data_IF_908606525649
#
_entry.id   IF_908606525649
#
_cell.length_a   1.000
_cell.length_b   1.000
_cell.length_c   1.000
_cell.angle_alpha   90.00
_cell.angle_beta   90.00
_cell.angle_gamma   90.00
#
_symmetry.space_group_name_H-M   'P 1'
#
loop_
_entity.id
_entity.type
_entity.pdbx_description
1 polymer ?
#
# COMPACT_ATOMS: atom_id res chain seq x y z
N UNK A 1 41.53 48.31 8.60
CA UNK A 1 40.43 48.93 9.64
C UNK A 1 38.91 48.89 9.07
N UNK A 2 38.95 47.71 7.75
CA UNK A 2 37.89 47.44 6.45
C UNK A 2 37.06 46.28 7.47
N UNK A 3 37.83 44.85 7.65
CA UNK A 3 37.21 43.55 8.00
C UNK A 3 36.02 43.92 8.97
N UNK A 4 35.94 44.42 9.94
CA UNK A 4 35.33 44.53 11.07
C UNK A 4 33.95 44.46 10.70
N UNK A 5 33.68 45.46 9.54
CA UNK A 5 32.63 45.73 9.40
C UNK A 5 32.03 45.15 8.42
N UNK A 6 32.20 44.59 7.17
CA UNK A 6 32.47 43.96 6.69
C UNK A 6 31.68 42.27 7.54
N UNK A 7 32.64 42.32 8.27
CA UNK A 7 31.90 40.87 9.38
C UNK A 7 30.91 40.86 9.95
N UNK A 8 30.38 42.52 10.90
CA UNK A 8 29.39 42.65 11.23
C UNK A 8 28.35 42.79 10.41
N UNK A 9 28.59 43.36 8.77
CA UNK A 9 27.13 43.62 7.92
C UNK A 9 26.92 42.10 7.66
N UNK A 10 27.94 40.95 7.57
CA UNK A 10 27.44 39.86 7.16
C UNK A 10 27.03 38.98 8.44
N UNK A 11 27.08 39.15 9.52
CA UNK A 11 26.65 39.01 10.54
C UNK A 11 25.03 39.62 11.15
N UNK A 12 24.77 41.02 10.94
CA UNK A 12 23.52 41.29 10.70
C UNK A 12 22.61 41.01 9.54
N UNK A 13 23.47 40.91 8.42
CA UNK A 13 22.39 40.41 7.41
C UNK A 13 21.82 38.63 7.71
N UNK A 14 22.84 37.70 8.43
CA UNK A 14 22.72 36.32 8.94
C UNK A 14 21.73 36.39 9.95
N UNK A 15 21.58 38.02 10.94
CA UNK A 15 21.20 38.08 11.92
C UNK A 15 19.75 38.47 11.35
N UNK A 16 19.62 39.14 10.21
CA UNK A 16 18.47 39.94 9.84
C UNK A 16 17.18 39.11 8.78
N UNK A 17 17.77 38.02 9.09
CA UNK A 17 16.79 36.43 7.93
C UNK A 17 16.88 35.59 8.18
N UNK A 18 16.82 35.95 9.87
CA UNK A 18 15.74 34.52 10.75
C UNK A 18 14.42 34.41 10.25
N UNK A 19 13.44 34.47 9.48
CA UNK A 19 12.00 34.44 8.93
C UNK A 19 11.40 33.58 10.48
N UNK A 20 10.45 35.16 10.92
CA UNK A 20 9.72 34.75 12.55
C UNK A 20 9.37 33.59 12.44
N UNK A 21 9.48 32.84 13.26
CA UNK A 21 9.21 31.18 14.23
C UNK A 21 7.41 30.68 13.22
N UNK A 22 6.56 31.65 13.90
CA UNK A 22 5.52 31.60 13.01
C UNK A 22 5.22 31.28 11.28
N UNK A 23 6.37 32.07 10.60
CA UNK A 23 6.85 31.99 9.04
C UNK A 23 7.15 30.60 8.46
N UNK A 24 8.47 30.02 9.90
CA UNK A 24 9.26 29.26 10.04
C UNK A 24 7.90 27.97 9.70
N UNK A 25 7.46 27.94 10.66
CA UNK A 25 6.79 26.84 11.17
C UNK A 25 5.04 26.65 10.27
N UNK A 26 4.96 27.38 9.53
CA UNK A 26 4.26 27.80 8.49
C UNK A 26 4.30 27.03 7.26
N UNK A 27 5.75 27.27 6.92
CA UNK A 27 6.15 26.47 6.01
C UNK A 27 6.73 25.23 5.87
N UNK A 28 7.13 25.12 6.81
CA UNK A 28 7.22 23.50 7.61
C UNK A 28 5.82 22.67 7.59
N UNK A 29 4.45 23.49 8.20
CA UNK A 29 3.08 22.76 7.81
C UNK A 29 2.94 22.24 6.42
N UNK A 30 3.67 23.54 5.44
CA UNK A 30 2.81 23.27 3.99
C UNK A 30 3.43 22.58 3.32
N UNK A 31 4.65 21.71 3.92
CA UNK A 31 5.36 20.89 3.27
C UNK A 31 5.12 19.78 4.06
N UNK A 32 4.57 19.39 5.08
CA UNK A 32 4.43 17.85 5.85
C UNK A 32 3.26 18.10 5.14
N UNK A 33 1.83 18.96 4.93
CA UNK A 33 0.70 18.78 4.18
C UNK A 33 0.75 18.17 3.13
N UNK A 34 1.81 18.75 1.75
CA UNK A 34 2.08 18.09 0.80
C UNK A 34 1.93 16.96 0.96
N UNK A 35 2.80 16.15 1.58
CA UNK A 35 3.47 14.91 1.58
C UNK A 35 2.60 13.72 2.01
N UNK A 36 1.74 14.53 3.54
CA UNK A 36 0.76 14.00 4.72
C UNK A 36 -0.64 13.64 3.88
N UNK A 37 -1.10 14.44 3.41
CA UNK A 37 -2.45 14.46 2.53
C UNK A 37 -2.73 13.70 1.57
N UNK A 38 -1.97 13.41 0.37
CA UNK A 38 -2.46 12.10 -0.37
C UNK A 38 -2.00 11.41 0.22
N UNK A 39 -1.07 10.82 1.62
CA UNK A 39 -0.79 9.39 2.03
C UNK A 39 -2.22 9.02 2.74
N UNK A 40 -2.83 10.24 3.40
CA UNK A 40 -4.02 10.26 4.52
C UNK A 40 -5.18 9.80 3.40
N UNK A 41 -4.94 10.45 2.15
CA UNK A 41 -6.79 10.10 1.36
C UNK A 41 -6.24 8.93 0.89
N UNK A 42 -5.14 8.56 0.60
CA UNK A 42 -4.93 6.66 0.19
C UNK A 42 -5.44 5.88 1.09
N UNK A 43 -5.26 5.57 2.32
CA UNK A 43 -5.47 5.28 3.51
C UNK A 43 -6.93 5.19 3.50
N UNK A 44 -7.38 6.30 3.82
CA UNK A 44 -8.98 6.85 3.78
C UNK A 44 -9.94 5.84 2.97
N UNK A 45 -9.55 5.95 1.77
CA UNK A 45 -10.02 5.78 0.82
C UNK A 45 -10.13 3.53 0.07
N UNK A 46 -8.53 3.73 1.00
CA UNK A 46 -8.46 1.91 0.89
C UNK A 46 -9.18 1.62 2.17
N UNK A 47 -9.30 2.22 3.28
CA UNK A 47 -9.95 1.42 4.37
C UNK A 47 -11.32 1.65 4.08
N UNK A 48 -11.96 2.63 3.43
CA UNK A 48 -13.08 2.76 2.87
C UNK A 48 -13.65 2.27 1.63
N UNK A 49 -13.20 1.02 1.22
CA UNK A 49 -13.18 0.16 -0.10
C UNK A 49 -13.83 -0.85 1.36
N UNK A 50 -13.13 -1.60 1.76
CA UNK A 50 -13.16 -2.66 2.72
C UNK A 50 -14.76 -2.33 3.36
N UNK A 51 -14.98 -0.91 3.99
CA UNK A 51 -15.93 -0.62 4.25
C UNK A 51 -17.08 -0.65 3.42
N UNK A 52 -17.19 -0.09 2.10
CA UNK A 52 -18.30 -0.26 1.39
C UNK A 52 -18.51 -1.76 0.94
N UNK A 53 -17.14 -2.49 0.50
CA UNK A 53 -17.18 -3.68 0.08
C UNK A 53 -18.35 -4.36 1.58
N UNK A 54 -18.12 -4.63 2.67
CA UNK A 54 -18.87 -5.05 4.12
C UNK A 54 -20.01 -4.74 4.05
N UNK A 55 -20.52 -3.60 3.71
CA UNK A 55 -21.90 -2.96 3.55
C UNK A 55 -22.62 -3.55 2.18
N UNK A 56 -22.39 -3.62 1.18
CA UNK A 56 -22.84 -4.24 0.61
C UNK A 56 -23.40 -5.69 0.31
N UNK A 57 -21.84 -6.86 0.95
CA UNK A 57 -21.95 -8.21 1.36
C UNK A 57 -23.57 -8.16 2.63
N UNK A 58 -23.49 -7.22 3.46
CA UNK A 58 -24.66 -7.39 4.44
C UNK A 58 -25.91 -7.25 3.85
N UNK A 59 -26.18 -6.40 2.89
CA UNK A 59 -27.55 -6.27 1.91
C UNK A 59 -27.43 -7.79 1.43
N UNK A 60 -26.61 -9.01 1.04
CA UNK A 60 -26.68 -9.95 0.14
C UNK A 60 -27.31 -10.71 1.29
N UNK A 61 -26.51 -11.23 2.62
CA UNK A 61 -27.04 -12.26 3.90
C UNK A 61 -26.24 -11.35 5.06
N UNK A 62 -26.95 -11.92 6.20
CA UNK A 62 -26.10 -12.00 7.34
C UNK A 62 -25.03 -12.87 7.45
N UNK A 63 -25.39 -14.33 6.55
CA UNK A 63 -24.30 -15.29 6.68
C UNK A 63 -23.26 -14.78 6.15
N UNK A 64 -23.37 -13.93 4.86
CA UNK A 64 -22.38 -13.60 4.04
C UNK A 64 -21.54 -12.64 4.39
N UNK A 65 -22.16 -11.89 5.68
CA UNK A 65 -21.61 -10.94 6.06
C UNK A 65 -20.59 -11.50 7.34
N UNK A 66 -21.28 -12.03 8.24
CA UNK A 66 -20.16 -12.95 9.19
C UNK A 66 -18.77 -13.61 8.27
N UNK A 67 -19.49 -14.80 7.03
CA UNK A 67 -18.05 -15.09 6.59
C UNK A 67 -17.29 -14.21 6.18
N UNK A 68 -17.71 -12.77 5.48
CA UNK A 68 -16.81 -12.28 5.05
C UNK A 68 -16.01 -11.38 6.29
N UNK A 69 -16.42 -10.67 7.48
CA UNK A 69 -16.26 -10.28 8.58
C UNK A 69 -14.87 -11.20 9.37
N UNK A 70 -15.23 -12.53 8.94
CA UNK A 70 -14.25 -13.38 9.64
C UNK A 70 -13.11 -13.69 8.95
N UNK A 71 -13.24 -13.99 7.44
CA UNK A 71 -11.96 -13.77 6.72
C UNK A 71 -11.25 -12.81 6.53
N UNK A 72 -12.11 -11.77 6.65
CA UNK A 72 -11.40 -10.04 6.51
C UNK A 72 -10.53 -9.76 7.98
N UNK A 73 -10.88 -10.26 9.01
CA UNK A 73 -10.30 -10.11 10.47
C UNK A 73 -9.29 -11.33 10.67
N UNK A 74 -9.32 -12.76 10.33
CA UNK A 74 -8.17 -13.66 10.57
C UNK A 74 -7.23 -14.20 9.80
N UNK A 75 -7.72 -14.20 8.22
CA UNK A 75 -7.32 -14.35 7.26
C UNK A 75 -6.32 -13.22 6.60
N UNK A 76 -7.34 -12.43 6.04
CA UNK A 76 -6.44 -11.12 5.32
C UNK A 76 -5.91 -10.43 6.08
N UNK A 77 -6.06 -9.97 7.90
CA UNK A 77 -5.50 -8.95 8.50
C UNK A 77 -4.31 -10.22 8.26
N UNK A 78 -4.05 -11.38 8.96
CA UNK A 78 -3.33 -11.85 9.03
C UNK A 78 -1.73 -12.14 8.14
N UNK A 79 -2.02 -12.28 6.81
CA UNK A 79 -1.14 -11.98 5.69
C UNK A 79 -0.58 -11.05 5.09
N UNK A 80 -1.82 -9.98 5.43
CA UNK A 80 -1.42 -8.70 5.35
C UNK A 80 -0.81 -7.58 6.09
N UNK A 81 -0.31 -8.20 7.47
CA UNK A 81 0.29 -8.09 8.29
C UNK A 81 1.77 -8.21 8.10
N UNK A 82 2.16 -9.75 8.11
CA UNK A 82 3.28 -10.14 7.25
C UNK A 82 3.68 -9.57 6.32
N UNK A 83 2.76 -9.52 4.51
CA UNK A 83 3.53 -8.71 3.66
C UNK A 83 3.56 -7.09 3.93
N UNK A 84 2.85 -6.22 4.24
CA UNK A 84 3.05 -5.08 4.91
C UNK A 84 4.71 -5.11 5.70
N UNK A 85 4.55 -6.20 6.44
CA UNK A 85 6.00 -5.79 7.49
C UNK A 85 7.31 -6.37 6.37
N UNK A 86 6.95 -6.58 5.12
CA UNK A 86 7.88 -7.23 4.52
C UNK A 86 8.27 -6.32 3.54
N UNK A 87 7.59 -5.67 3.17
CA UNK A 87 7.30 -4.23 2.37
C UNK A 87 7.90 -3.19 2.84
N UNK A 88 7.63 -2.59 4.30
CA UNK A 88 8.07 -1.72 4.59
C UNK A 88 10.02 -1.83 4.83
N UNK A 89 10.54 -2.95 4.66
CA UNK A 89 11.70 -2.88 4.34
C UNK A 89 11.99 -2.44 3.25
N UNK A 90 11.09 -2.05 2.08
CA UNK A 90 11.54 -1.60 0.58
C UNK A 90 11.74 -0.54 1.38
N UNK A 91 10.93 0.16 1.99
CA UNK A 91 10.27 1.77 2.13
C UNK A 91 12.35 2.57 2.94
N UNK A 92 12.23 1.67 3.51
CA UNK A 92 13.50 1.77 4.61
C UNK A 92 14.58 2.12 3.05
N UNK A 93 14.93 0.58 2.79
CA UNK A 93 15.74 0.38 1.60
C UNK A 93 15.75 2.05 0.73
N UNK A 94 14.66 2.39 0.42
CA UNK A 94 14.64 3.53 -0.82
C UNK A 94 14.81 4.85 -0.03
N UNK A 95 14.12 5.08 0.75
CA UNK A 95 14.31 6.44 1.79
C UNK A 95 15.39 6.51 1.81
N UNK A 96 16.85 5.79 2.30
CA UNK A 96 18.15 5.14 2.63
C UNK A 96 18.95 5.98 0.98
N UNK A 97 18.28 4.95 0.02
CA UNK A 97 18.94 5.37 -1.38
C UNK A 97 18.57 6.61 -1.98
N UNK A 98 17.80 6.94 -1.36
CA UNK A 98 17.35 8.25 -2.18
C UNK A 98 17.99 9.61 -1.09
N UNK A 99 18.12 9.08 0.33
CA UNK A 99 18.57 9.94 0.65
C UNK A 99 20.43 10.10 0.80
N UNK A 100 20.91 9.15 0.50
CA UNK A 100 22.43 8.57 -0.35
C UNK A 100 22.48 9.07 -2.20
N UNK A 101 21.89 9.87 -2.48
CA UNK A 101 21.58 10.03 -3.88
C UNK A 101 21.87 8.75 -4.83
N UNK A 102 21.86 7.39 -3.99
CA UNK A 102 21.87 6.28 -4.95
C UNK A 102 20.71 5.78 -5.74
N UNK A 103 20.20 6.75 -6.36
CA UNK A 103 18.95 6.59 -7.22
C UNK A 103 18.39 5.09 -8.06
N UNK A 104 19.65 4.90 -8.55
CA UNK A 104 19.22 3.45 -8.93
C UNK A 104 19.38 2.56 -8.24
N UNK A 105 19.26 1.99 -7.15
CA UNK A 105 19.26 1.45 -6.38
C UNK A 105 18.03 0.79 -6.18
N UNK A 106 16.66 2.20 -6.00
CA UNK A 106 15.88 1.98 -6.18
C UNK A 106 14.74 1.27 -6.13
N UNK A 107 15.17 1.44 -7.63
CA UNK A 107 14.35 0.51 -8.67
C UNK A 107 14.75 -0.96 -8.65
N UNK A 108 15.98 -1.81 -8.09
CA UNK A 108 16.45 -3.01 -7.96
C UNK A 108 15.62 -2.82 -6.67
N UNK A 109 15.88 -2.35 -5.46
CA UNK A 109 14.92 -2.72 -4.21
C UNK A 109 13.64 -3.26 -4.53
N UNK A 110 13.08 -2.23 -5.51
CA UNK A 110 11.30 -2.43 -5.86
C UNK A 110 11.02 -3.27 -6.64
N UNK A 111 12.44 -3.87 -7.73
CA UNK A 111 11.98 -5.27 -7.99
C UNK A 111 12.62 -6.44 -6.86
N UNK A 112 13.14 -6.55 -6.17
CA UNK A 112 13.48 -7.49 -5.32
C UNK A 112 12.65 -7.94 -4.09
N UNK A 113 11.94 -6.77 -3.86
CA UNK A 113 10.55 -6.80 -3.07
C UNK A 113 9.66 -7.51 -4.04
N UNK A 114 9.23 -7.20 -4.87
CA UNK A 114 8.19 -7.65 -6.15
C UNK A 114 8.55 -9.58 -5.83
N UNK A 115 9.75 -9.64 -6.00
CA UNK A 115 10.12 -11.17 -6.42
C UNK A 115 10.17 -11.99 -4.86
N UNK A 116 10.51 -11.25 -3.55
CA UNK A 116 10.23 -11.51 -2.05
C UNK A 116 8.55 -11.59 -1.86
N UNK A 117 8.09 -10.52 -1.99
CA UNK A 117 6.67 -10.51 -1.69
C UNK A 117 5.80 -11.33 -2.41
N UNK A 118 5.99 -11.85 -3.60
CA UNK A 118 5.29 -12.92 -4.79
C UNK A 118 5.82 -14.03 -3.93
N UNK A 119 6.90 -14.40 -3.46
CA UNK A 119 7.62 -15.74 -3.50
C UNK A 119 6.20 -16.20 -2.03
N UNK A 120 6.38 -14.99 -0.68
CA UNK A 120 5.90 -15.15 0.33
C UNK A 120 4.34 -14.92 0.44
N UNK A 121 3.75 -14.23 -1.09
CA UNK A 121 2.28 -14.53 -0.95
C UNK A 121 1.74 -16.09 -2.12
N UNK A 122 2.84 -16.28 -2.85
CA UNK A 122 2.86 -17.55 -2.84
C UNK A 122 2.26 -18.70 -1.91
N UNK A 123 3.48 -18.63 -1.11
CA UNK A 123 3.51 -19.83 0.74
C UNK A 123 1.96 -19.23 1.29
N UNK A 124 1.62 -18.48 1.29
CA UNK A 124 0.30 -18.29 2.18
C UNK A 124 -0.97 -18.44 1.14
N UNK A 125 -1.03 -18.68 -0.01
CA UNK A 125 -2.20 -19.05 -0.86
C UNK A 125 -3.24 -20.02 0.13
N UNK A 126 -2.28 -20.99 0.75
CA UNK A 126 -3.37 -22.65 1.34
C UNK A 126 -3.97 -21.57 1.98
N UNK A 127 -3.67 -20.58 2.91
CA UNK A 127 -4.19 -19.96 4.04
C UNK A 127 -6.23 -19.89 3.48
N UNK A 128 -5.92 -19.54 2.29
CA UNK A 128 -7.43 -18.83 1.32
C UNK A 128 -8.10 -20.33 0.61
N UNK A 129 -7.14 -21.43 0.24
CA UNK A 129 -7.81 -22.35 -0.70
C UNK A 129 -8.20 -23.71 0.82
N UNK A 130 -7.56 -23.18 1.71
CA UNK A 130 -8.28 -24.28 2.97
C UNK A 130 -8.99 -23.83 3.62
N UNK A 131 -10.11 -22.54 3.39
CA UNK A 131 -10.42 -21.86 4.44
C UNK A 131 -11.30 -22.60 4.82
N UNK A 132 -12.29 -23.02 4.56
CA UNK A 132 -13.09 -24.09 5.37
C UNK A 132 -12.58 -25.30 6.72
N UNK A 133 -11.92 -26.09 6.26
CA UNK A 133 -11.05 -26.60 7.10
C UNK A 133 -10.38 -26.13 8.33
N UNK A 134 -9.45 -24.98 8.20
CA UNK A 134 -9.51 -23.85 8.84
C UNK A 134 -10.06 -23.70 10.04
N UNK A 135 -11.54 -22.82 9.38
CA UNK A 135 -12.69 -22.33 10.40
C UNK A 135 -13.26 -23.74 10.78
N UNK A 136 -13.33 -24.56 10.52
CA UNK A 136 -13.85 -25.77 11.47
C UNK A 136 -12.93 -26.26 12.18
N UNK A 137 -11.87 -26.33 12.51
CA UNK A 137 -10.68 -26.62 12.91
C UNK A 137 -10.60 -25.53 14.03
N UNK A 138 -10.75 -24.24 13.72
CA UNK A 138 -11.16 -23.19 14.72
C UNK A 138 -12.55 -23.04 15.35
N UNK A 139 -13.44 -23.81 15.49
CA UNK A 139 -14.79 -24.14 15.86
C UNK A 139 -15.62 -23.29 15.56
N UNK A 140 -15.47 -22.78 14.57
CA UNK A 140 -16.71 -22.21 13.58
C UNK A 140 -17.68 -22.96 13.02
N UNK A 141 -18.80 -22.30 13.15
CA UNK A 141 -19.97 -23.29 12.51
C UNK A 141 -19.92 -23.64 11.28
N UNK A 142 -20.61 -24.83 10.71
CA UNK A 142 -20.17 -25.27 9.09
C UNK A 142 -20.93 -24.61 8.10
N UNK A 143 -21.86 -23.62 8.47
CA UNK A 143 -22.75 -22.97 7.49
C UNK A 143 -21.76 -21.35 7.13
N UNK A 144 -20.83 -21.21 8.69
CA UNK A 144 -20.09 -19.84 8.31
C UNK A 144 -18.58 -20.80 7.95
N UNK A 145 -18.25 -21.67 8.22
CA UNK A 145 -17.45 -22.21 7.63
C UNK A 145 -17.28 -22.51 6.05
N UNK A 146 -18.09 -23.03 5.57
CA UNK A 146 -18.32 -23.03 4.32
C UNK A 146 -18.48 -22.29 3.70
N UNK A 147 -19.56 -21.12 3.76
CA UNK A 147 -19.61 -19.72 3.27
C UNK A 147 -18.28 -19.17 3.21
N UNK A 148 -17.46 -18.73 4.02
CA UNK A 148 -15.93 -18.35 4.04
C UNK A 148 -15.19 -18.73 2.95
N UNK A 149 -14.99 -20.13 2.61
CA UNK A 149 -13.98 -20.35 1.57
C UNK A 149 -14.27 -19.70 0.23
N UNK A 150 -16.23 -19.61 -0.11
CA UNK A 150 -16.09 -18.79 -1.48
C UNK A 150 -15.48 -17.10 -1.22
N UNK A 151 -15.51 -16.39 -0.48
CA UNK A 151 -15.50 -14.81 0.11
C UNK A 151 -13.73 -15.19 0.04
N UNK A 152 -12.97 -16.44 0.53
CA UNK A 152 -11.38 -16.18 0.82
C UNK A 152 -11.07 -16.44 -0.19
N UNK A 153 -11.47 -17.18 -1.53
CA UNK A 153 -10.92 -17.38 -2.74
C UNK A 153 -10.64 -15.85 -3.58
N UNK A 154 -11.93 -15.07 -3.65
CA UNK A 154 -12.03 -13.82 -3.98
C UNK A 154 -10.95 -13.00 -3.69
N UNK A 155 -10.39 -13.01 -2.17
CA UNK A 155 -9.31 -12.28 -1.54
C UNK A 155 -8.11 -12.79 -2.34
N UNK A 156 -7.67 -13.71 -2.64
CA UNK A 156 -6.60 -14.41 -3.92
C UNK A 156 -6.06 -13.52 -4.90
N UNK A 157 -6.77 -12.59 -5.72
CA UNK A 157 -6.08 -11.09 -6.53
C UNK A 157 -6.02 -10.26 -5.65
N UNK A 158 -7.15 -9.56 -4.84
CA UNK A 158 -6.24 -9.05 -3.81
C UNK A 158 -5.59 -9.04 -3.21
N UNK A 159 -5.08 -9.97 -2.50
CA UNK A 159 -3.52 -10.51 -2.16
C UNK A 159 -2.65 -10.12 -2.70
N UNK A 160 -2.22 -10.49 -4.16
CA UNK A 160 -1.30 -10.25 -5.17
C UNK A 160 -1.17 -8.74 -5.16
N UNK A 161 -2.31 -8.28 -5.20
CA UNK A 161 -2.25 -6.91 -5.53
C UNK A 161 -1.51 -6.24 -4.45
N UNK A 162 -2.07 -6.58 -3.34
CA UNK A 162 -0.38 -5.88 -2.20
C UNK A 162 0.36 -5.89 -2.50
N UNK A 163 1.04 -7.40 -3.03
CA UNK A 163 2.39 -7.37 -3.36
C UNK A 163 3.19 -5.97 -4.35
N UNK A 164 2.47 -5.39 -4.90
CA UNK A 164 2.38 -4.35 -5.91
C UNK A 164 2.17 -3.09 -5.24
N UNK A 165 0.92 -3.00 -4.26
CA UNK A 165 0.22 -1.96 -4.16
C UNK A 165 1.36 -1.30 -2.91
N UNK A 166 1.96 -2.11 -1.78
CA UNK A 166 2.75 -1.66 -1.27
C UNK A 166 3.95 -1.39 -1.36
N UNK A 167 5.12 -2.22 -1.58
CA UNK A 167 6.27 -1.30 -2.53
C UNK A 167 5.85 -0.68 -3.24
N UNK A 168 5.40 -0.34 -4.60
CA UNK A 168 5.11 0.62 -5.67
C UNK A 168 4.80 2.16 -4.53
N UNK A 169 3.72 1.39 -3.32
CA UNK A 169 3.29 2.85 -3.03
C UNK A 169 5.05 3.36 -1.90
N UNK A 170 5.57 2.30 -1.40
CA UNK A 170 6.77 2.72 -0.72
C UNK A 170 7.80 3.25 -1.67
N UNK A 171 8.00 2.84 -2.84
CA UNK A 171 9.03 3.39 -3.56
C UNK A 171 8.83 5.05 -4.07
N UNK A 172 7.38 5.04 -4.18
CA UNK A 172 6.77 6.42 -5.03
C UNK A 172 7.04 7.78 -3.36
N UNK A 173 6.91 7.34 -2.14
CA UNK A 173 6.55 7.55 -0.91
C UNK A 173 8.28 8.36 -0.99
N UNK A 174 9.21 7.40 -0.66
CA UNK A 174 10.31 7.37 -0.62
C UNK A 174 11.27 8.81 -1.58
N UNK A 175 10.57 8.59 -2.68
CA UNK A 175 10.93 9.88 -3.80
C UNK A 175 9.66 11.30 -3.57
N UNK A 176 9.08 11.40 -2.46
CA UNK A 176 8.30 12.47 -2.88
C UNK A 176 7.31 12.56 -3.53
N UNK A 177 6.72 11.85 -4.10
CA UNK A 177 5.47 11.59 -5.11
C UNK A 177 4.11 11.30 -4.68
N UNK A 178 4.12 10.93 -3.57
CA UNK A 178 2.53 11.03 -3.03
C UNK A 178 1.73 11.18 -3.56
N UNK A 179 1.39 12.47 -4.36
CA UNK A 179 0.11 13.00 -5.13
C UNK A 179 -0.50 11.89 -5.99
N UNK A 180 0.37 11.13 -6.82
CA UNK A 180 0.09 10.43 -7.46
C UNK A 180 -1.16 9.43 -6.84
N UNK A 181 -0.53 8.66 -5.95
CA UNK A 181 -1.12 7.82 -4.84
C UNK A 181 -2.16 7.86 -4.49
N UNK A 182 -2.54 8.80 -3.85
CA UNK A 182 -3.90 9.36 -3.33
C UNK A 182 -4.74 9.70 -4.54
N UNK A 183 -4.22 10.20 -5.78
CA UNK A 183 -5.08 10.77 -6.41
C UNK A 183 -6.04 9.41 -7.31
N UNK A 184 -4.67 8.37 -7.76
CA UNK A 184 -5.37 6.93 -8.07
C UNK A 184 -6.34 6.16 -7.04
N UNK A 185 -5.76 6.41 -5.90
CA UNK A 185 -6.34 5.96 -4.79
C UNK A 185 -8.27 6.56 -4.68
N UNK A 186 -8.23 7.46 -4.48
CA UNK A 186 -9.54 8.62 -4.67
C UNK A 186 -10.32 8.45 -5.91
N UNK A 187 -9.81 8.75 -6.82
CA UNK A 187 -10.58 7.99 -7.99
C UNK A 187 -10.93 6.24 -8.05
N UNK A 188 -10.48 5.08 -7.88
CA UNK A 188 -10.46 4.04 -7.37
C UNK A 188 -11.44 3.79 -6.20
N UNK A 189 -11.61 4.59 -5.24
CA UNK A 189 -12.63 4.21 -4.35
C UNK A 189 -13.81 4.67 -4.58
N UNK A 190 -14.09 5.75 -5.88
CA UNK A 190 -15.19 6.49 -6.52
C UNK A 190 -15.71 5.02 -6.87
N UNK A 191 -15.13 4.55 -8.26
CA UNK A 191 -15.17 3.69 -9.19
C UNK A 191 -15.69 2.56 -8.43
N UNK A 192 -15.17 2.33 -7.08
CA UNK A 192 -15.64 1.25 -6.03
C UNK A 192 -17.01 1.42 -5.64
N UNK A 193 -17.28 2.30 -5.21
CA UNK A 193 -19.06 2.12 -5.21
C UNK A 193 -20.30 2.56 -6.02
N UNK A 194 -19.25 3.09 -7.58
CA UNK A 194 -20.08 2.73 -8.34
C UNK A 194 -20.67 1.72 -8.59
N UNK A 195 -19.63 0.89 -8.98
CA UNK A 195 -19.03 -0.82 -9.43
C UNK A 195 -19.74 -1.51 -9.04
N UNK A 196 -19.63 -1.33 -7.03
CA UNK A 196 -20.70 -2.37 -6.30
C UNK A 196 -22.24 -2.12 -5.97
N UNK A 197 -22.54 -0.86 -6.62
CA UNK A 197 -23.92 -0.59 -6.70
C UNK A 197 -24.45 -1.20 -7.96
N UNK A 198 -23.44 -0.98 -9.22
CA UNK A 198 -24.20 -1.41 -10.57
C UNK A 198 -23.98 -3.31 -10.30
N UNK A 199 -22.99 -3.82 -9.78
CA UNK A 199 -22.85 -5.38 -9.82
C UNK A 199 -23.84 -5.61 -8.74
N UNK A 200 -23.93 -5.15 -7.76
CA UNK A 200 -24.41 -5.84 -6.35
C UNK A 200 -26.46 -5.35 -6.60
N UNK A 201 -26.87 -3.96 -6.62
CA UNK A 201 -28.03 -3.87 -6.62
C UNK A 201 -28.66 -3.46 -7.53
N UNK A 202 -27.98 -3.44 -9.05
CA UNK A 202 -28.61 -3.49 -10.35
C UNK A 202 -28.39 -4.74 -11.33
N UNK A 203 -27.63 -5.68 -11.08
CA UNK A 203 -27.26 -6.73 -11.72
C UNK A 203 -27.45 -8.07 -10.70
N UNK A 204 -27.70 -7.83 -9.46
CA UNK A 204 -27.97 -8.93 -8.45
C UNK A 204 -26.68 -9.97 -8.39
N UNK A 205 -25.27 -9.56 -8.96
CA UNK A 205 -24.73 -10.70 -8.77
C UNK A 205 -23.65 -11.35 -7.20
N UNK A 206 -24.82 -11.09 -6.44
CA UNK A 206 -24.52 -10.75 -4.71
C UNK A 206 -23.04 -10.89 -4.53
N UNK A 207 -22.58 -11.68 -3.61
CA UNK A 207 -21.49 -11.63 -3.40
C UNK A 207 -20.18 -11.52 -4.61
N UNK A 208 -20.02 -12.14 -5.60
CA UNK A 208 -19.19 -12.32 -6.27
C UNK A 208 -19.49 -10.99 -7.29
N UNK A 209 -20.36 -10.15 -7.26
CA UNK A 209 -20.56 -8.61 -7.47
C UNK A 209 -19.96 -7.50 -6.47
N UNK A 210 -20.09 -7.48 -5.36
CA UNK A 210 -18.98 -6.85 -4.21
C UNK A 210 -17.54 -7.49 -4.46
N UNK A 211 -17.20 -8.64 -4.26
CA UNK A 211 -16.15 -8.59 -4.55
C UNK A 211 -14.88 -9.09 -5.87
N UNK A 212 -16.06 -9.12 -6.47
CA UNK A 212 -15.75 -8.31 -8.25
C UNK A 212 -15.15 -6.84 -8.62
N UNK A 213 -16.49 -6.11 -7.74
CA UNK A 213 -16.08 -4.89 -7.49
C UNK A 213 -14.54 -4.28 -6.57
N UNK A 214 -14.72 -4.66 -5.90
CA UNK A 214 -13.38 -4.31 -5.01
C UNK A 214 -11.57 -5.07 -5.72
N UNK A 215 -12.19 -6.27 -6.37
CA UNK A 215 -10.66 -6.28 -7.02
C UNK A 215 -10.54 -5.66 -8.11
N UNK A 216 -11.68 -4.92 -9.13
CA UNK A 216 -11.60 -4.24 -10.20
C UNK A 216 -11.33 -2.92 -9.32
N UNK A 217 -11.04 -2.59 -7.90
CA UNK A 217 -10.67 -1.16 -7.73
C UNK A 217 -8.98 -1.14 -7.22
N UNK A 218 -8.94 -2.68 -6.84
CA UNK A 218 -7.84 -3.09 -5.63
C UNK A 218 -6.38 -2.99 -7.16
N UNK A 219 -6.64 -3.36 -8.12
CA UNK A 219 -5.99 -3.38 -9.30
C UNK A 219 -5.80 -2.03 -10.60
N UNK A 220 -6.92 -1.12 -10.13
CA UNK A 220 -6.86 -0.12 -10.87
C UNK A 220 -5.69 1.13 -10.20
N UNK A 221 -5.16 1.21 -9.10
CA UNK A 221 -4.41 2.01 -8.23
C UNK A 221 -2.89 1.45 -8.72
N UNK A 222 -2.69 0.22 -8.79
CA UNK A 222 -1.50 -0.16 -8.93
C UNK A 222 -1.11 -0.35 -10.54
N UNK A 223 -2.25 -0.41 -11.83
CA UNK A 223 -2.07 -0.37 -13.04
C UNK A 223 -1.78 1.06 -13.12
N UNK A 224 -2.34 2.37 -13.20
CA UNK A 224 -1.95 3.37 -13.22
C UNK A 224 -0.45 4.17 -12.38
N UNK A 225 -0.22 3.25 -11.38
CA UNK A 225 1.11 3.37 -11.00
C UNK A 225 2.22 2.85 -11.71
N UNK A 226 2.16 1.66 -12.23
CA UNK A 226 2.79 0.81 -13.12
C UNK A 226 2.79 1.77 -14.18
N UNK A 227 1.95 2.34 -15.00
CA UNK A 227 2.08 3.47 -16.16
C UNK A 227 3.24 4.45 -15.52
N UNK A 228 2.50 5.09 -14.36
CA UNK A 228 3.53 6.31 -14.04
C UNK A 228 5.05 5.78 -13.87
N UNK A 229 5.01 4.79 -13.25
CA UNK A 229 7.19 4.06 -13.30
C UNK A 229 7.31 4.20 -14.96
N UNK A 230 6.46 3.00 -15.56
CA UNK A 230 6.78 2.93 -16.88
C UNK A 230 6.95 3.64 -17.51
N UNK A 231 6.16 4.94 -17.98
CA UNK A 231 5.93 5.90 -18.65
C UNK A 231 6.94 6.90 -18.59
N UNK A 232 8.04 6.98 -17.60
CA UNK A 232 8.91 7.75 -17.73
C UNK A 232 8.79 9.01 -16.40
N UNK A 233 8.12 8.74 -15.74
CA UNK A 233 7.70 9.98 -14.61
C UNK A 233 8.94 9.45 -13.51
N UNK A 234 9.60 8.58 -13.41
CA UNK A 234 10.70 8.10 -12.57
C UNK A 234 12.17 8.08 -13.23
N UNK A 235 12.30 8.48 -13.89
CA UNK A 235 13.35 8.62 -14.68
C UNK A 235 14.67 8.06 -14.07
N UNK A 236 15.22 8.55 -13.42
CA UNK A 236 16.19 8.29 -11.77
C UNK A 236 16.34 7.46 -10.95
N UNK A 237 15.25 6.78 -10.87
CA UNK A 237 15.20 5.52 -9.86
C UNK A 237 14.78 4.48 -10.50
N UNK A 238 14.11 4.27 -11.80
CA UNK A 238 13.46 3.13 -13.12
C UNK A 238 14.17 3.70 -13.87
N UNK A 239 14.93 2.55 -14.05
CA UNK A 239 15.87 1.86 -15.12
C UNK A 239 15.56 1.02 -16.43
N UNK A 240 14.20 0.30 -16.26
CA UNK A 240 13.83 -0.79 -16.55
C UNK A 240 14.00 -2.24 -15.07
N UNK A 241 13.81 -3.29 -15.83
CA UNK A 241 13.96 -4.54 -15.11
C UNK A 241 15.70 -4.72 -15.62
N UNK A 242 16.35 -5.81 -14.39
CA UNK A 242 17.20 -5.97 -14.55
C UNK A 242 17.33 -7.46 -13.86
N UNK A 243 18.41 -8.22 -14.30
CA UNK A 243 19.09 -9.33 -13.33
C UNK A 243 19.71 -9.23 -12.24
N UNK A 244 19.93 -7.89 -11.88
CA UNK A 244 20.75 -7.54 -10.45
C UNK A 244 19.08 -7.88 -9.11
N UNK A 245 17.98 -7.93 -9.75
CA UNK A 245 16.61 -7.85 -9.01
C UNK A 245 16.58 -9.64 -8.38
N UNK A 246 18.11 -10.26 -8.79
CA UNK A 246 17.86 -11.79 -8.50
C UNK A 246 19.03 -12.11 -7.18
N UNK A 247 20.04 -10.88 -7.21
CA UNK A 247 21.12 -11.03 -6.51
C UNK A 247 21.03 -10.50 -5.40
N UNK A 248 21.84 -10.95 -4.31
CA UNK A 248 21.39 -10.50 -2.94
C UNK A 248 20.01 -10.29 -2.15
N UNK A 249 19.19 -11.75 -2.16
CA UNK A 249 17.66 -11.46 -1.67
C UNK A 249 17.77 -11.87 -0.41
N UNK A 250 18.78 -12.38 0.25
CA UNK A 250 19.10 -12.70 1.32
C UNK A 250 19.00 -11.98 2.82
N UNK A 251 19.50 -10.73 2.47
CA UNK A 251 19.28 -9.86 3.29
C UNK A 251 18.29 -8.76 3.10
N UNK A 252 17.68 -9.03 1.94
CA UNK A 252 16.38 -8.19 2.40
C UNK A 252 15.08 -9.50 2.71
N UNK A 253 15.01 -10.48 2.77
CA UNK A 253 14.27 -10.97 3.59
C UNK A 253 14.48 -11.56 4.96
N UNK A 254 15.86 -11.44 5.63
CA UNK A 254 16.34 -11.22 6.63
C UNK A 254 15.24 -9.90 7.17
N UNK A 255 15.57 -8.37 6.84
CA UNK A 255 15.13 -7.57 7.09
C UNK A 255 13.62 -7.20 7.34
N UNK A 256 13.17 -7.68 6.18
CA UNK A 256 11.47 -7.97 6.03
C UNK A 256 10.90 -9.19 6.77
N UNK A 257 11.54 -10.07 7.51
CA UNK A 257 10.81 -11.29 8.68
C UNK A 257 11.20 -10.25 9.30
N UNK A 258 12.29 -9.66 9.96
CA UNK A 258 12.11 -8.85 11.28
C UNK A 258 11.07 -7.28 11.25
N UNK A 259 10.72 -6.79 10.09
CA UNK A 259 10.12 -6.23 9.49
C UNK A 259 8.51 -6.75 10.40
N UNK A 260 8.29 -7.93 9.42
CA UNK A 260 7.14 -8.54 9.50
C UNK A 260 6.80 -8.73 11.39
N UNK A 261 7.70 -9.24 11.77
CA UNK A 261 7.54 -10.02 13.21
C UNK A 261 7.24 -7.98 13.93
N UNK A 262 7.85 -6.97 13.80
CA UNK A 262 7.75 -5.86 14.36
C UNK A 262 6.09 -4.90 13.96
N UNK A 263 5.70 -5.15 12.97
CA UNK A 263 4.60 -4.80 12.51
C UNK A 263 3.17 -5.45 13.11
N UNK A 264 3.36 -6.52 13.67
CA UNK A 264 2.46 -7.85 14.28
C UNK A 264 2.20 -7.52 15.50
#
# INVERSE_FOLDING_TARGET
>A
MDNGVLEERLLASEAEEQPNLKRRIWVESKLIWRIAFPSILARVTSFGMVVVTQLFIGHVSALELASYALVQSVLVRFVNGILLGMSSATETLCGQAFGAKQYHMMGIYLQRSWIVDAVTATIMLPLFIFTTPIFRLLGEEEEIAIASEEISLWFIPVFYSYVFGFTIQMYLQAQLKNSIIGWLSAASFVLHILLSWIFVSILDLEVAGAMGAYNIATWLPIFGEFVFIFGGWCPNTWKGFTTAAFVDLWPIVKLSVSSGVMLW
#
